data_IF_714500234964
#
_entry.id   IF_714500234964
#
_cell.length_a   1.000
_cell.length_b   1.000
_cell.length_c   1.000
_cell.angle_alpha   90.00
_cell.angle_beta   90.00
_cell.angle_gamma   90.00
#
_symmetry.space_group_name_H-M   'P 1'
#
loop_
_entity.id
_entity.type
_entity.pdbx_description
1 polymer ?
#
# COMPACT_ATOMS: atom_id res chain seq x y z
N UNK A 1 34.51 -5.17 -0.46
CA UNK A 1 33.67 -5.87 -1.22
C UNK A 1 32.60 -5.38 -1.92
N UNK A 2 32.26 -4.94 -3.36
CA UNK A 2 31.80 -4.16 -3.97
C UNK A 2 29.86 -4.60 -3.32
N UNK A 3 29.45 -3.51 -2.29
CA UNK A 3 27.73 -3.46 -2.03
C UNK A 3 27.35 -3.06 -3.31
N UNK A 4 26.66 -4.66 -3.97
CA UNK A 4 25.72 -4.61 -4.83
C UNK A 4 24.41 -3.81 -4.53
N UNK A 5 24.17 -2.88 -4.77
CA UNK A 5 22.99 -1.85 -4.57
C UNK A 5 22.12 -1.96 -5.25
N UNK A 6 21.02 -2.63 -5.07
CA UNK A 6 19.45 -2.86 -5.94
C UNK A 6 19.38 -1.53 -6.75
N UNK A 7 18.87 -1.39 -7.64
CA UNK A 7 18.41 -0.66 -9.10
C UNK A 7 17.45 0.50 -8.02
N UNK A 8 16.78 -0.08 -7.28
CA UNK A 8 15.52 0.48 -6.47
C UNK A 8 16.35 1.74 -5.22
N UNK A 9 17.44 1.24 -5.08
CA UNK A 9 17.76 1.85 -3.97
C UNK A 9 19.12 2.72 -4.06
N UNK A 10 19.61 3.07 -5.44
CA UNK A 10 20.21 3.98 -5.91
C UNK A 10 20.00 5.36 -5.77
N UNK A 11 18.42 5.56 -5.69
CA UNK A 11 18.18 6.97 -5.15
C UNK A 11 17.82 7.25 -3.88
N UNK A 12 17.84 6.31 -3.20
CA UNK A 12 17.71 5.84 -1.47
C UNK A 12 18.80 6.96 -0.88
N UNK A 13 18.23 7.83 -0.31
CA UNK A 13 19.31 8.71 0.87
C UNK A 13 18.75 7.91 2.36
N UNK A 14 19.86 7.62 3.09
CA UNK A 14 19.36 7.07 4.08
C UNK A 14 18.95 7.46 5.05
N UNK A 15 17.57 8.35 5.24
CA UNK A 15 16.75 8.68 5.98
C UNK A 15 16.17 7.81 6.77
N UNK A 16 16.48 6.92 7.41
CA UNK A 16 15.77 5.66 8.25
C UNK A 16 16.41 5.12 9.51
N UNK A 17 15.99 4.46 10.53
CA UNK A 17 17.08 3.83 11.67
C UNK A 17 16.39 2.73 11.30
N UNK A 18 17.48 1.57 11.72
CA UNK A 18 17.59 0.22 11.68
C UNK A 18 17.38 -0.32 10.33
N UNK A 19 16.26 -1.37 10.22
CA UNK A 19 15.87 -2.29 8.80
C UNK A 19 14.86 -1.29 8.07
N UNK A 20 14.95 -0.21 8.35
CA UNK A 20 13.97 0.70 7.14
C UNK A 20 14.99 1.80 6.10
N UNK A 21 14.11 1.64 5.14
CA UNK A 21 14.86 3.12 4.52
C UNK A 21 13.74 3.92 3.63
N UNK A 22 13.95 5.14 3.61
CA UNK A 22 13.69 6.46 2.61
C UNK A 22 13.22 6.05 1.62
N UNK A 23 12.15 5.80 0.63
CA UNK A 23 12.10 6.22 -1.14
C UNK A 23 11.79 7.26 -1.22
N UNK A 24 12.16 8.37 -1.70
CA UNK A 24 11.79 9.29 -2.26
C UNK A 24 10.69 9.30 -3.77
N UNK A 25 10.03 10.21 -4.28
CA UNK A 25 9.74 10.27 -5.40
C UNK A 25 9.45 8.86 -6.20
N UNK A 26 8.92 8.02 -5.43
CA UNK A 26 8.49 7.02 -6.19
C UNK A 26 7.89 6.73 -7.76
N UNK A 27 7.22 7.78 -7.96
CA UNK A 27 6.33 8.04 -9.05
C UNK A 27 6.55 8.97 -9.51
N UNK A 28 6.84 9.57 -10.93
CA UNK A 28 6.88 10.76 -11.44
C UNK A 28 5.97 11.82 -11.30
N UNK A 29 6.88 13.87 -11.02
CA UNK A 29 5.78 13.98 -10.57
C UNK A 29 4.58 13.97 -11.61
N UNK A 30 4.57 13.95 -12.54
CA UNK A 30 3.69 14.16 -13.98
C UNK A 30 2.15 13.31 -13.69
N UNK A 31 2.54 12.42 -13.00
CA UNK A 31 1.49 11.38 -12.69
C UNK A 31 0.79 11.12 -11.18
N UNK A 32 1.53 11.88 -9.93
CA UNK A 32 0.89 11.72 -8.84
C UNK A 32 -0.27 12.18 -8.77
N UNK A 33 -0.42 13.43 -9.36
CA UNK A 33 -2.04 13.59 -9.10
C UNK A 33 -2.90 13.09 -9.63
N UNK A 34 -3.13 12.52 -10.60
CA UNK A 34 -3.57 12.36 -11.35
C UNK A 34 -3.89 10.58 -10.33
N UNK A 35 -2.99 10.25 -10.76
CA UNK A 35 -2.60 8.13 -9.40
C UNK A 35 -3.52 8.42 -8.10
N UNK A 36 -3.40 9.44 -7.69
CA UNK A 36 -3.88 9.41 -6.71
C UNK A 36 -5.77 10.02 -6.54
N UNK A 37 -5.95 10.81 -7.56
CA UNK A 37 -7.22 10.68 -7.85
C UNK A 37 -8.07 9.65 -7.99
N UNK A 38 -7.30 9.37 -9.09
CA UNK A 38 -8.20 7.32 -9.82
C UNK A 38 -8.03 6.85 -8.55
N UNK A 39 -6.99 6.56 -7.93
CA UNK A 39 -7.10 5.73 -6.57
C UNK A 39 -8.19 5.93 -5.37
N UNK A 40 -8.64 7.21 -5.11
CA UNK A 40 -9.58 7.90 -4.56
C UNK A 40 -10.50 7.56 -4.95
N UNK A 41 -11.21 7.54 -6.60
CA UNK A 41 -12.43 7.38 -6.90
C UNK A 41 -13.35 5.80 -7.75
N UNK A 42 -12.03 5.32 -7.99
CA UNK A 42 -12.05 3.95 -8.37
C UNK A 42 -12.07 2.91 -7.29
N UNK A 43 -11.22 2.87 -6.11
CA UNK A 43 -11.27 2.03 -5.16
C UNK A 43 -12.54 2.21 -4.09
N UNK A 44 -12.85 0.97 -3.92
CA UNK A 44 -14.40 1.04 -2.89
C UNK A 44 -13.64 0.87 -1.67
N UNK A 45 -14.03 2.51 -1.00
CA UNK A 45 -13.47 2.50 0.64
C UNK A 45 -14.65 1.71 1.33
N UNK A 46 -14.33 1.32 2.46
CA UNK A 46 -15.35 0.81 3.62
C UNK A 46 -14.56 1.57 4.87
N UNK A 47 -15.81 1.26 5.76
CA UNK A 47 -15.39 1.51 7.02
C UNK A 47 -14.58 0.51 8.08
N UNK A 48 -13.80 0.52 9.03
CA UNK A 48 -13.77 -0.66 9.91
C UNK A 48 -14.12 -0.18 11.07
N UNK A 49 -14.69 -1.12 12.27
CA UNK A 49 -14.79 -0.76 13.49
C UNK A 49 -14.04 -1.49 14.23
N UNK A 50 -13.44 -1.09 15.62
CA UNK A 50 -12.36 -1.77 16.46
C UNK A 50 -12.94 -1.84 17.80
N UNK A 51 -12.92 -2.60 18.46
CA UNK A 51 -13.49 -2.02 20.17
C UNK A 51 -14.78 -1.50 20.32
N UNK A 52 -15.56 -1.62 19.34
CA UNK A 52 -17.16 -1.28 19.21
C UNK A 52 -16.74 0.31 18.48
N UNK A 53 -15.86 0.68 18.63
CA UNK A 53 -15.98 2.54 17.75
C UNK A 53 -15.07 2.08 16.15
N UNK A 54 -15.82 3.25 15.32
CA UNK A 54 -15.14 3.38 14.18
C UNK A 54 -13.35 4.10 13.94
N UNK A 55 -12.99 3.36 13.00
CA UNK A 55 -12.20 3.60 13.50
C UNK A 55 -11.99 5.06 12.00
N UNK A 56 -10.80 6.01 12.60
CA UNK A 56 -11.04 7.20 11.81
C UNK A 56 -9.95 7.02 10.55
N UNK A 57 -10.39 5.99 9.66
CA UNK A 57 -9.43 6.08 8.30
C UNK A 57 -10.57 5.31 7.50
N UNK A 58 -10.44 5.45 6.15
CA UNK A 58 -11.11 4.26 5.20
C UNK A 58 -10.34 3.31 5.20
N UNK A 59 -11.18 2.27 4.74
CA UNK A 59 -10.26 0.85 4.24
C UNK A 59 -11.08 0.09 2.89
N UNK A 60 -9.77 -0.18 2.05
CA UNK A 60 -9.87 -1.01 1.32
C UNK A 60 -9.44 -2.22 1.40
N UNK A 61 -9.87 -4.02 1.16
CA UNK A 61 -9.32 -5.03 0.97
C UNK A 61 -9.18 -5.40 -0.38
N UNK A 62 -8.27 -5.37 -1.16
CA UNK A 62 -7.89 -5.42 -2.75
C UNK A 62 -7.04 -7.18 -2.23
N UNK A 63 -7.67 -7.82 -3.55
CA UNK A 63 -6.67 -9.01 -3.64
C UNK A 63 -7.24 -9.78 -3.99
N UNK A 64 -6.58 -11.34 -4.72
CA UNK A 64 -7.00 -12.28 -5.09
C UNK A 64 -7.61 -13.32 -4.69
N UNK A 65 -8.92 -13.71 -4.10
CA UNK A 65 -9.30 -14.66 -3.29
C UNK A 65 -9.28 -16.58 -4.40
N UNK A 66 -8.26 -16.57 -3.71
CA UNK A 66 -8.01 -18.34 -3.88
C UNK A 66 -8.63 -19.12 -3.09
N UNK A 67 -9.84 -20.05 -3.40
CA UNK A 67 -10.75 -20.84 -2.76
C UNK A 67 -9.99 -22.14 -2.65
N UNK A 68 -9.43 -22.70 -2.17
CA UNK A 68 -9.10 -24.05 -1.83
C UNK A 68 -9.78 -24.62 -1.07
N UNK A 69 -10.06 -26.13 -1.16
CA UNK A 69 -10.95 -26.94 -0.50
C UNK A 69 -12.51 -26.30 -0.26
N UNK A 70 -13.31 -25.63 -0.83
CA UNK A 70 -14.65 -25.63 -0.52
C UNK A 70 -15.24 -24.48 0.70
N UNK A 71 -13.90 -24.03 1.14
CA UNK A 71 -14.14 -22.77 2.37
C UNK A 71 -15.59 -21.65 1.39
N UNK A 72 -16.42 -21.84 2.13
CA UNK A 72 -17.49 -20.76 2.13
C UNK A 72 -16.75 -19.76 2.14
N UNK A 73 -16.49 -18.17 0.99
CA UNK A 73 -16.19 -16.66 1.15
C UNK A 73 -17.12 -16.03 1.37
N UNK A 74 -17.57 -15.98 2.61
CA UNK A 74 -18.71 -14.57 3.09
C UNK A 74 -17.91 -12.90 3.04
N UNK A 75 -18.09 -12.39 1.86
CA UNK A 75 -17.29 -10.87 1.81
C UNK A 75 -18.15 -10.39 2.99
N UNK A 76 -17.21 -9.63 3.58
CA UNK A 76 -17.38 -8.68 4.25
C UNK A 76 -18.32 -7.35 3.76
#
# INVERSE_FOLDING_TARGET
>A
MATNIPSWAQNAIVHGSNDSFLLLDIFPKEVVDDLFYKLHDEVKWNTMRQKGKRVPREICIQGTITIENNDEYEPL
#
